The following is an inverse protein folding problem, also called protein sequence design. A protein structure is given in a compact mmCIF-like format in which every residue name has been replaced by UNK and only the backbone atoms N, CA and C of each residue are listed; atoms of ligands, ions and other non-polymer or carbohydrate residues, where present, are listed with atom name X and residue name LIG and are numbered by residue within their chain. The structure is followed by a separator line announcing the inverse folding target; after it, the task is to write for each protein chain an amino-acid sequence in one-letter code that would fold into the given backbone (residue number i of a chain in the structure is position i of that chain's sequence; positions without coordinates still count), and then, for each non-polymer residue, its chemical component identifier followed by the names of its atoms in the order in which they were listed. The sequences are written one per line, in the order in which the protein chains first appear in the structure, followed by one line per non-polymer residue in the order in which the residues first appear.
data_IF_917114605384
#
_entry.id   IF_917114605384
#
_cell.length_a   1.000
_cell.length_b   1.000
_cell.length_c   1.000
_cell.angle_alpha   90.00
_cell.angle_beta   90.00
_cell.angle_gamma   90.00
#
_symmetry.space_group_name_H-M   'P 1'
#
loop_
_entity.id
_entity.type
_entity.pdbx_description
1 polymer ?
#
# COMPACT_ATOMS: atom_id res chain seq x y z
N UNK A 1 -1.52 14.06 11.17
CA UNK A 1 -1.14 13.98 9.73
C UNK A 1 0.15 13.93 10.21
N UNK A 2 1.27 13.16 10.25
CA UNK A 2 2.81 12.84 10.52
C UNK A 2 3.38 14.33 9.46
N UNK A 3 3.74 14.72 9.82
CA UNK A 3 4.59 15.98 9.15
C UNK A 3 5.19 15.87 8.25
N UNK A 4 5.99 14.88 8.68
CA UNK A 4 6.88 14.37 7.83
C UNK A 4 6.60 13.97 6.54
N UNK A 5 5.25 13.23 6.52
CA UNK A 5 4.83 12.56 5.22
C UNK A 5 4.85 13.79 3.96
N UNK A 6 4.66 14.69 4.13
CA UNK A 6 4.24 15.84 3.05
C UNK A 6 5.83 16.23 2.67
N UNK A 7 7.04 15.79 3.10
CA UNK A 7 8.24 16.22 2.52
C UNK A 7 8.77 14.97 1.69
N UNK A 8 8.28 13.44 1.52
CA UNK A 8 8.22 12.55 0.94
C UNK A 8 8.45 12.16 -0.73
N UNK A 9 8.10 13.33 -0.87
CA UNK A 9 8.63 13.51 -2.40
C UNK A 9 9.80 14.25 -2.81
N UNK A 10 10.42 14.75 -1.69
CA UNK A 10 12.02 14.84 -1.72
C UNK A 10 12.49 13.94 -1.89
N UNK A 11 12.31 12.35 -1.70
CA UNK A 11 13.03 11.07 -1.42
C UNK A 11 14.30 10.99 -0.92
N UNK A 12 14.32 11.85 0.29
CA UNK A 12 15.68 11.88 1.02
C UNK A 12 14.90 10.70 2.31
N UNK A 13 16.48 10.32 2.71
CA UNK A 13 16.50 9.88 4.29
C UNK A 13 15.19 10.78 5.59
N UNK A 14 14.58 9.78 6.11
CA UNK A 14 13.45 10.31 7.21
C UNK A 14 14.67 10.13 8.26
N UNK A 15 14.68 11.15 9.19
CA UNK A 15 15.05 10.90 10.59
C UNK A 15 14.28 10.17 11.22
N UNK A 16 14.64 9.44 12.52
CA UNK A 16 13.85 8.39 13.15
C UNK A 16 14.49 8.42 14.60
N UNK A 17 14.37 8.22 15.79
CA UNK A 17 14.34 7.57 17.14
C UNK A 17 15.57 6.75 16.87
N UNK A 18 15.68 6.25 15.62
CA UNK A 18 17.03 4.62 15.39
C UNK A 18 18.16 5.29 14.62
N UNK A 19 18.03 6.15 13.98
CA UNK A 19 18.98 6.85 12.64
C UNK A 19 18.06 7.55 11.63
N UNK A 20 19.01 7.35 10.16
CA UNK A 20 18.06 7.42 9.60
C UNK A 20 17.37 6.50 8.42
N UNK A 21 16.18 6.17 8.10
CA UNK A 21 15.96 5.71 7.12
C UNK A 21 15.32 6.03 5.71
N UNK A 22 16.02 5.41 4.73
CA UNK A 22 15.92 5.63 3.22
C UNK A 22 14.67 4.64 2.59
N UNK A 23 14.46 5.52 1.70
CA UNK A 23 13.59 5.15 0.63
C UNK A 23 14.00 3.68 -0.40
N UNK A 24 13.39 2.75 -0.48
CA UNK A 24 13.46 1.93 -1.58
C UNK A 24 13.29 2.38 -2.94
N UNK A 25 14.39 2.43 -3.98
CA UNK A 25 13.90 3.14 -4.92
C UNK A 25 13.56 1.84 -5.97
N UNK A 26 12.77 2.37 -7.18
CA UNK A 26 11.74 1.35 -7.96
C UNK A 26 12.85 0.80 -8.69
N UNK A 27 14.16 0.95 -8.71
CA UNK A 27 15.37 -0.37 -9.67
C UNK A 27 15.69 -1.61 -8.47
N UNK A 28 15.50 -1.35 -7.32
CA UNK A 28 15.46 -2.52 -6.43
C UNK A 28 13.99 -2.89 -6.00
N UNK A 29 13.00 -2.08 -5.92
CA UNK A 29 11.71 -2.78 -5.85
C UNK A 29 11.56 -4.15 -5.68
N UNK A 30 11.60 -4.69 -7.12
CA UNK A 30 11.12 -6.29 -7.53
C UNK A 30 11.84 -7.37 -6.42
N UNK A 31 12.75 -6.67 -5.94
CA UNK A 31 13.76 -7.51 -4.74
C UNK A 31 13.23 -8.08 -3.40
N UNK A 32 12.02 -6.52 -2.99
CA UNK A 32 11.31 -6.72 -1.80
C UNK A 32 9.48 -6.81 -1.88
N UNK A 33 9.02 -7.16 -2.96
CA UNK A 33 7.86 -7.12 -3.26
C UNK A 33 7.20 -8.19 -2.34
N UNK A 34 7.56 -9.13 -1.89
CA UNK A 34 7.07 -10.71 -1.56
C UNK A 34 7.00 -9.95 0.30
N UNK A 35 8.27 -9.21 0.64
CA UNK A 35 8.50 -8.68 2.27
C UNK A 35 7.96 -7.93 2.37
N UNK A 36 7.93 -6.54 1.79
CA UNK A 36 6.91 -5.35 1.97
C UNK A 36 5.62 -6.08 2.03
N UNK A 37 4.73 -6.73 1.26
CA UNK A 37 3.52 -7.53 1.61
C UNK A 37 3.44 -8.35 2.41
N UNK A 38 4.44 -8.88 3.07
CA UNK A 38 3.69 -9.51 4.16
C UNK A 38 4.29 -8.28 5.59
N UNK A 39 5.15 -7.36 5.45
CA UNK A 39 4.71 -5.99 6.15
C UNK A 39 3.89 -5.79 6.27
N UNK A 40 2.75 -5.33 5.31
CA UNK A 40 1.46 -5.30 5.46
C UNK A 40 0.71 -5.64 6.38
N UNK A 41 0.60 -6.81 6.17
CA UNK A 41 -0.05 -7.69 7.68
C UNK A 41 -0.06 -7.75 8.29
N UNK A 42 -1.42 -7.00 9.39
CA UNK A 42 -1.49 -6.91 11.04
C UNK A 42 -1.60 -8.28 11.66
N UNK A 43 -1.59 -7.96 12.98
CA UNK A 43 -2.03 -9.29 13.72
C UNK A 43 -3.31 -9.52 13.30
N UNK A 44 -4.70 -8.90 13.03
CA UNK A 44 -5.57 -9.16 12.42
C UNK A 44 -5.65 -10.13 11.43
N UNK A 45 -5.31 -9.32 10.14
CA UNK A 45 -4.61 -10.24 9.14
C UNK A 45 -3.90 -11.64 9.13
N UNK A 46 -3.16 -11.88 9.79
CA UNK A 46 -2.55 -12.83 10.19
C UNK A 46 -2.98 -13.67 10.80
N UNK A 47 -4.14 -13.65 11.53
CA UNK A 47 -4.78 -14.29 12.57
C UNK A 47 -5.73 -14.91 11.42
N UNK A 48 -6.30 -14.59 10.78
CA UNK A 48 -7.13 -14.80 9.57
C UNK A 48 -7.18 -15.55 8.91
N UNK A 49 -5.61 -15.02 8.62
CA UNK A 49 -5.01 -15.96 6.52
C UNK A 49 -4.93 -17.18 7.91
N UNK A 50 -4.12 -17.35 8.79
CA UNK A 50 -3.93 -19.07 9.44
C UNK A 50 -5.14 -19.47 9.74
N UNK A 51 -6.33 -18.72 10.17
CA UNK A 51 -7.81 -19.25 10.81
C UNK A 51 -8.09 -20.03 8.87
N UNK A 52 -7.58 -19.45 7.80
CA UNK A 52 -8.46 -19.78 6.82
C UNK A 52 -8.20 -21.73 6.74
N UNK A 53 -6.71 -21.83 6.90
CA UNK A 53 -6.29 -23.00 6.55
C UNK A 53 -6.51 -23.89 7.72
N UNK A 54 -7.17 -23.47 8.93
CA UNK A 54 -7.59 -24.46 9.86
C UNK A 54 -8.92 -25.25 10.00
N UNK A 55 -9.03 -25.63 8.43
CA UNK A 55 -10.32 -26.78 8.28
C UNK A 55 -10.50 -27.61 9.59
N UNK A 56 -9.18 -28.67 9.97
CA UNK A 56 -8.97 -29.21 10.64
C UNK A 56 -9.07 -29.02 12.26
N UNK A 57 -8.92 -28.02 12.85
CA UNK A 57 -8.48 -27.24 13.90
C UNK A 57 -7.21 -27.49 14.43
N UNK A 58 -6.26 -27.92 13.45
CA UNK A 58 -4.80 -27.86 13.78
C UNK A 58 -3.94 -27.27 14.76
N UNK A 59 -4.71 -25.91 14.31
CA UNK A 59 -4.14 -24.58 14.23
C UNK A 59 -4.61 -24.10 15.21
N UNK A 60 -5.88 -24.46 16.29
CA UNK A 60 -6.36 -23.52 16.97
C UNK A 60 -5.44 -23.00 17.85
N UNK A 61 -4.53 -24.00 18.67
CA UNK A 61 -3.29 -23.70 19.55
C UNK A 61 -2.35 -22.45 18.98
N UNK A 62 -2.31 -22.65 18.15
CA UNK A 62 -0.77 -21.50 17.24
C UNK A 62 -2.02 -20.16 17.32
N UNK A 63 -3.18 -20.00 16.97
CA UNK A 63 -4.01 -19.23 16.60
C UNK A 63 -4.11 -18.89 17.96
N UNK A 64 -4.68 -19.18 19.16
CA UNK A 64 -4.86 -19.09 20.41
C UNK A 64 -3.22 -18.20 20.93
N UNK A 65 -2.55 -18.89 20.58
CA UNK A 65 -0.97 -18.07 21.17
C UNK A 65 -0.97 -16.74 20.43
N UNK A 66 -1.30 -16.87 18.98
CA UNK A 66 -0.80 -15.23 18.37
C UNK A 66 -1.84 -14.39 18.70
N UNK A 67 -3.04 -14.84 19.69
CA UNK A 67 -4.05 -14.00 19.56
C UNK A 67 -3.92 -13.31 21.08
N UNK A 68 -2.87 -13.91 22.07
CA UNK A 68 -2.05 -13.37 22.65
C UNK A 68 -0.84 -12.06 23.13
N UNK A 69 -0.41 -12.61 21.63
CA UNK A 69 0.70 -11.85 21.60
C UNK A 69 0.69 -10.59 20.78
N UNK A 70 1.52 -9.39 20.76
CA UNK A 70 1.64 -8.46 20.16
C UNK A 70 2.07 -8.64 18.16
N UNK A 71 2.14 -7.93 17.75
CA UNK A 71 2.40 -7.64 16.37
C UNK A 71 4.41 -7.94 16.56
N UNK A 72 4.78 -7.63 17.22
CA UNK A 72 6.25 -7.68 17.61
C UNK A 72 6.36 -8.54 17.64
N UNK A 73 6.14 -9.20 19.07
CA UNK A 73 6.09 -10.78 19.10
C UNK A 73 5.96 -11.41 18.56
N UNK A 74 4.66 -11.68 17.48
CA UNK A 74 4.30 -12.70 16.40
C UNK A 74 5.64 -12.60 15.33
N UNK A 75 6.24 -11.05 14.84
CA UNK A 75 7.21 -11.45 13.87
C UNK A 75 8.32 -11.86 14.30
N UNK A 76 8.87 -11.52 16.01
CA UNK A 76 9.84 -11.84 15.69
C UNK A 76 10.86 -13.10 16.72
N UNK A 77 9.28 -13.98 17.27
CA UNK A 77 9.19 -14.97 18.09
C UNK A 77 8.35 -16.65 17.39
N UNK A 78 7.32 -15.38 16.66
CA UNK A 78 5.94 -16.72 16.25
C UNK A 78 6.77 -17.38 15.05
N UNK A 79 6.75 -16.09 14.16
CA UNK A 79 6.69 -16.43 12.52
C UNK A 79 8.14 -16.24 12.09
N UNK A 80 9.02 -17.26 11.66
CA UNK A 80 9.75 -17.14 11.61
C UNK A 80 10.23 -16.04 10.02
N UNK A 81 9.20 -16.54 8.59
CA UNK A 81 9.54 -16.05 7.67
C UNK A 81 8.96 -14.64 7.89
N UNK A 82 8.42 -14.31 9.08
CA UNK A 82 8.03 -12.87 8.67
C UNK A 82 9.26 -12.17 9.55
N UNK A 83 9.99 -12.99 10.60
CA UNK A 83 11.17 -12.26 11.02
C UNK A 83 12.21 -11.85 10.02
N UNK A 84 12.55 -13.01 8.83
CA UNK A 84 13.33 -12.84 7.85
C UNK A 84 12.66 -11.64 7.07
N UNK A 85 11.49 -11.52 6.79
CA UNK A 85 10.80 -10.64 5.80
C UNK A 85 11.24 -9.09 6.09
N UNK A 86 11.04 -9.11 7.47
CA UNK A 86 11.33 -7.65 8.06
C UNK A 86 12.67 -7.72 8.51
N UNK A 87 13.61 -8.11 8.68
CA UNK A 87 14.35 -7.80 8.97
C UNK A 87 15.69 -7.53 7.78
N UNK A 88 15.14 -7.96 6.50
CA UNK A 88 15.45 -7.85 5.27
C UNK A 88 14.90 -6.43 5.05
N UNK A 89 13.86 -6.06 5.09
CA UNK A 89 13.24 -4.58 4.83
C UNK A 89 13.76 -3.62 5.67
N UNK A 90 14.13 -3.95 6.86
CA UNK A 90 14.64 -2.75 7.65
C UNK A 90 16.18 -2.71 7.40
N UNK A 91 17.20 -3.84 6.76
CA UNK A 91 18.55 -3.84 6.60
C UNK A 91 18.45 -3.00 5.36
N UNK A 92 17.63 -2.90 4.49
CA UNK A 92 17.60 -2.45 3.11
C UNK A 92 17.38 -0.49 3.33
N UNK A 93 16.53 -0.24 4.46
CA UNK A 93 15.72 1.13 4.69
C UNK A 93 16.80 1.88 5.78
N UNK A 94 17.27 0.83 6.51
CA UNK A 94 18.07 1.70 7.65
C UNK A 94 19.66 2.01 7.28
N UNK A 95 19.93 3.44 7.12
CA UNK A 95 21.35 4.07 6.52
C UNK A 95 22.37 2.98 7.31
N UNK A 96 22.16 3.63 8.59
CA UNK A 96 23.06 2.21 9.75
C UNK A 96 22.09 1.09 9.99
N UNK A 97 23.24 -0.25 9.65
CA UNK A 97 22.36 -1.19 9.73
C UNK A 97 23.02 -1.48 11.58
N UNK A 98 23.64 -0.77 12.53
CA UNK A 98 23.77 -1.13 13.51
C UNK A 98 22.43 -0.55 14.48
N UNK A 99 21.64 0.00 13.85
CA UNK A 99 20.40 0.62 14.15
C UNK A 99 19.62 -0.12 14.33
N UNK A 100 19.82 -1.61 13.58
CA UNK A 100 18.79 -2.60 13.61
C UNK A 100 18.33 -3.20 14.94
N UNK A 101 19.27 -3.33 15.56
CA UNK A 101 19.71 -3.60 17.70
C UNK A 101 18.47 -2.79 18.09
N UNK A 102 18.16 -1.73 18.02
CA UNK A 102 17.25 -0.72 18.29
C UNK A 102 15.82 -0.56 18.00
N UNK A 103 15.61 -1.55 17.23
CA UNK A 103 14.37 -1.88 16.47
C UNK A 103 13.92 -2.83 18.47
N UNK A 104 12.62 -2.23 18.67
CA UNK A 104 11.89 -2.84 19.88
C UNK A 104 10.40 -2.74 20.05
N UNK A 105 9.79 -3.25 20.64
CA UNK A 105 8.33 -3.48 21.05
C UNK A 105 7.82 -2.05 21.08
N UNK A 106 8.32 -1.55 21.75
CA UNK A 106 8.40 0.32 21.85
C UNK A 106 7.98 1.04 20.35
N UNK A 107 8.80 0.81 19.37
CA UNK A 107 9.28 1.67 18.57
C UNK A 107 8.44 0.84 17.18
N UNK A 108 8.71 -0.37 16.77
CA UNK A 108 8.39 -1.01 15.58
C UNK A 108 6.80 -1.05 15.02
N UNK A 109 5.79 -0.48 16.07
CA UNK A 109 4.68 -0.33 15.22
C UNK A 109 4.82 1.33 14.20
N UNK A 110 5.41 2.10 15.34
CA UNK A 110 5.57 3.21 14.66
C UNK A 110 6.82 3.50 13.05
N UNK A 111 8.10 2.76 13.31
CA UNK A 111 8.90 2.36 12.47
C UNK A 111 7.99 1.46 10.94
N UNK A 112 7.54 0.59 11.47
CA UNK A 112 6.44 -0.33 10.25
C UNK A 112 5.61 0.45 9.85
N UNK A 113 4.89 1.30 10.15
CA UNK A 113 3.89 2.20 9.56
C UNK A 113 5.05 3.45 8.68
N UNK A 114 5.79 3.74 9.14
CA UNK A 114 6.39 5.15 8.31
C UNK A 114 7.04 4.34 7.13
N UNK A 115 7.81 3.08 7.47
CA UNK A 115 8.20 2.37 6.06
C UNK A 115 7.17 1.79 5.02
N UNK A 116 5.83 1.63 5.45
CA UNK A 116 4.17 1.50 4.57
C UNK A 116 4.32 2.65 4.22
N UNK A 117 4.36 3.85 5.00
CA UNK A 117 3.69 5.50 4.31
C UNK A 117 4.35 5.46 3.39
N UNK A 118 5.98 5.62 3.63
CA UNK A 118 6.71 5.88 2.22
C UNK A 118 6.82 5.23 0.95
N UNK A 119 6.44 3.79 1.28
CA UNK A 119 5.83 2.82 -0.15
C UNK A 119 4.93 3.00 -0.50
N UNK A 120 3.94 4.04 0.07
CA UNK A 120 2.40 4.11 -0.64
C UNK A 120 1.96 2.88 -0.28
N UNK A 121 2.00 1.72 0.71
CA UNK A 121 1.41 0.46 1.44
C UNK A 121 0.48 1.11 2.33
N UNK A 122 -1.25 0.45 1.96
CA UNK A 122 -1.60 0.46 2.94
C UNK A 122 -1.87 -0.90 3.94
N UNK A 123 -1.91 -0.52 5.09
CA UNK A 123 -1.91 -1.98 6.25
C UNK A 123 -3.47 -2.37 5.85
N UNK A 124 -3.39 -3.61 5.92
CA UNK A 124 -4.51 -4.82 5.63
C UNK A 124 -5.52 -4.38 6.56
N UNK A 125 -6.87 -3.92 5.75
CA UNK A 125 -8.03 -3.95 7.19
C UNK A 125 -8.86 -5.45 7.26
N UNK A 126 -8.74 -5.87 8.18
CA UNK A 126 -9.47 -6.72 8.63
C UNK A 126 -10.92 -6.28 9.55
N UNK A 127 -12.51 -6.30 9.02
CA UNK A 127 -13.66 -6.13 9.25
C UNK A 127 -14.00 -7.42 10.45
N UNK A 128 -14.53 -7.24 11.62
CA UNK A 128 -14.88 -8.27 12.75
C UNK A 128 -15.74 -9.07 11.91
N UNK A 129 -16.98 -8.18 11.59
CA UNK A 129 -18.12 -9.03 10.56
C UNK A 129 -17.22 -10.14 9.23
N UNK A 130 -17.75 -11.20 9.01
CA UNK A 130 -17.25 -12.19 8.32
C UNK A 130 -17.86 -12.13 6.84
N UNK A 131 -18.96 -11.85 6.87
CA UNK A 131 -19.87 -11.60 5.84
C UNK A 131 -19.35 -10.26 5.01
N UNK A 132 -19.56 -9.06 6.04
CA UNK A 132 -18.83 -7.90 5.10
C UNK A 132 -17.51 -8.23 4.83
N UNK A 133 -16.31 -9.01 5.57
CA UNK A 133 -15.05 -9.03 5.10
C UNK A 133 -15.16 -10.04 3.88
N UNK A 134 -15.91 -10.62 3.97
CA UNK A 134 -16.25 -11.64 2.65
C UNK A 134 -16.40 -10.78 1.38
N UNK A 135 -17.47 -10.11 1.16
CA UNK A 135 -18.25 -9.20 0.90
C UNK A 135 -16.51 -7.61 0.09
N UNK A 136 -15.91 -7.38 1.02
CA UNK A 136 -14.43 -6.44 1.12
C UNK A 136 -13.40 -7.31 0.18
N UNK A 137 -13.63 -8.29 0.41
CA UNK A 137 -12.22 -9.19 -0.18
C UNK A 137 -12.87 -9.52 -1.79
N UNK A 138 -14.15 -10.00 -1.68
CA UNK A 138 -14.73 -9.90 -3.29
C UNK A 138 -14.60 -8.85 -3.87
N UNK A 139 -14.99 -7.52 -3.42
CA UNK A 139 -14.65 -6.36 -4.24
C UNK A 139 -13.40 -6.11 -4.58
N UNK A 140 -12.63 -5.96 -3.92
CA UNK A 140 -11.28 -6.02 -3.54
C UNK A 140 -10.64 -6.93 -4.61
N UNK A 141 -10.84 -7.79 -5.29
CA UNK A 141 -10.36 -8.89 -6.14
C UNK A 141 -10.85 -8.45 -7.64
N UNK A 142 -11.87 -7.91 -7.62
CA UNK A 142 -12.66 -7.45 -8.74
C UNK A 142 -12.26 -5.91 -9.21
N UNK A 143 -12.20 -5.23 -8.23
CA UNK A 143 -11.39 -4.00 -8.50
C UNK A 143 -9.75 -4.41 -9.12
N UNK A 144 -8.94 -4.83 -8.60
CA UNK A 144 -7.72 -5.22 -8.79
C UNK A 144 -7.86 -6.53 -10.47
N UNK A 145 -8.88 -6.60 -10.72
CA UNK A 145 -9.13 -7.19 -11.85
C UNK A 145 -9.41 -5.96 -12.98
N UNK A 146 -10.16 -5.03 -12.33
CA UNK A 146 -10.56 -4.00 -13.22
C UNK A 146 -9.44 -2.39 -13.28
N UNK A 147 -8.59 -2.74 -12.56
CA UNK A 147 -6.82 -1.54 -12.25
C UNK A 147 -6.44 -1.60 -13.09
N UNK A 148 -6.68 -1.25 -13.94
CA UNK A 148 -6.07 -0.84 -15.60
C UNK A 148 -4.58 -0.60 -15.74
N UNK A 149 -4.12 -0.19 -14.69
CA UNK A 149 -3.23 0.52 -14.83
C UNK A 149 -1.82 -0.25 -14.32
N UNK A 150 -1.10 -1.44 -15.13
CA UNK A 150 0.22 -2.23 -14.46
C UNK A 150 1.01 -0.88 -13.57
N UNK A 151 2.52 -1.34 -13.06
CA UNK A 151 3.36 -0.51 -12.56
C UNK A 151 3.95 -0.24 -13.78
N UNK A 152 4.22 -1.21 -15.20
CA UNK A 152 5.05 -0.59 -16.38
C UNK A 152 3.86 0.54 -16.97
N UNK A 153 2.68 0.26 -16.70
CA UNK A 153 1.75 1.70 -17.29
C UNK A 153 1.76 2.73 -17.00
N UNK A 154 2.32 3.06 -15.42
CA UNK A 154 2.65 4.18 -14.85
C UNK A 154 3.47 4.73 -15.54
N UNK A 155 4.75 4.04 -14.94
CA UNK A 155 6.01 4.24 -15.81
C UNK A 155 5.89 4.48 -17.09
N UNK A 156 5.86 4.13 -17.58
CA UNK A 156 5.40 4.77 -19.18
C UNK A 156 5.23 6.14 -19.17
N UNK A 157 3.74 5.91 -18.69
CA UNK A 157 2.76 7.50 -18.39
C UNK A 157 3.99 8.76 -17.97
N UNK A 158 4.72 8.12 -16.83
CA UNK A 158 5.52 9.47 -16.65
C UNK A 158 6.74 9.68 -16.96
N UNK A 159 7.25 8.57 -17.78
CA UNK A 159 8.52 8.58 -18.90
C UNK A 159 7.35 9.54 -20.27
N UNK A 160 6.38 9.38 -20.63
CA UNK A 160 5.89 9.95 -21.72
C UNK A 160 5.91 11.04 -21.55
N UNK A 161 5.10 11.39 -20.08
CA UNK A 161 4.71 13.31 -20.14
C UNK A 161 5.28 13.87 -19.05
N UNK A 162 6.65 13.37 -18.61
CA UNK A 162 6.95 14.17 -17.69
C UNK A 162 8.61 14.59 -18.34
N UNK A 163 8.78 13.71 -19.34
CA UNK A 163 9.94 13.80 -20.34
C UNK A 163 11.33 13.25 -19.01
N UNK A 164 11.07 12.36 -18.44
CA UNK A 164 11.83 11.69 -17.49
C UNK A 164 12.55 10.13 -18.72
N UNK A 165 13.64 10.29 -18.34
CA UNK A 165 14.16 8.94 -19.08
C UNK A 165 13.97 7.56 -17.75
N UNK A 166 13.80 6.12 -18.22
CA UNK A 166 13.75 5.16 -17.46
C UNK A 166 14.58 4.94 -16.61
N UNK A 167 15.97 5.57 -17.09
CA UNK A 167 17.15 5.64 -15.98
C UNK A 167 16.82 6.36 -14.83
N UNK A 168 16.51 8.08 -14.98
CA UNK A 168 15.92 8.65 -13.88
C UNK A 168 14.47 7.93 -13.26
N UNK A 169 13.68 7.59 -13.77
CA UNK A 169 12.62 6.60 -13.03
C UNK A 169 13.26 5.62 -11.99
N UNK A 170 14.00 4.94 -12.83
CA UNK A 170 14.40 3.79 -11.53
C UNK A 170 15.11 4.08 -10.32
N UNK A 171 15.31 5.53 -10.01
CA UNK A 171 16.12 6.47 -8.62
C UNK A 171 15.15 6.90 -8.19
N UNK A 172 13.80 7.07 -8.86
CA UNK A 172 12.24 7.34 -7.64
C UNK A 172 12.29 6.69 -6.84
N UNK A 173 11.62 7.37 -5.62
CA UNK A 173 10.83 6.71 -4.75
C UNK A 173 9.13 5.81 -5.19
N UNK A 174 8.55 5.15 -4.62
CA UNK A 174 7.45 5.00 -5.25
C UNK A 174 6.06 6.30 -5.22
N UNK A 175 6.74 6.39 -4.00
CA UNK A 175 6.09 8.23 -3.82
C UNK A 175 5.79 9.04 -4.96
N UNK A 176 7.48 9.16 -4.93
CA UNK A 176 7.93 10.56 -6.23
C UNK A 176 6.72 9.96 -7.93
N UNK A 177 7.07 8.68 -8.07
CA UNK A 177 6.43 7.90 -9.23
C UNK A 177 4.85 8.15 -9.26
N UNK A 178 4.10 7.64 -7.84
CA UNK A 178 2.64 8.07 -8.37
C UNK A 178 2.54 9.16 -7.63
N UNK A 179 3.16 10.00 -7.14
CA UNK A 179 2.48 11.42 -7.13
C UNK A 179 2.92 12.01 -9.05
N UNK A 180 3.62 11.79 -9.13
CA UNK A 180 4.00 12.39 -10.69
C UNK A 180 2.80 12.04 -11.18
N UNK A 181 2.57 10.58 -11.34
CA UNK A 181 1.25 9.68 -12.04
C UNK A 181 0.24 10.11 -12.18
N UNK A 182 -0.41 10.63 -10.45
CA UNK A 182 -1.54 11.13 -10.16
C UNK A 182 -1.62 12.70 -10.69
N UNK A 183 -0.35 13.31 -10.32
CA UNK A 183 -0.44 14.93 -11.06
C UNK A 183 -0.66 14.71 -12.45
N UNK A 184 0.04 14.16 -13.02
CA UNK A 184 -0.27 14.11 -14.62
C UNK A 184 -2.12 14.12 -14.77
N UNK A 185 -2.61 12.94 -14.26
CA UNK A 185 -3.86 12.40 -14.22
C UNK A 185 -4.56 13.60 -13.87
N UNK A 186 -4.52 14.40 -13.12
CA UNK A 186 -5.17 15.71 -12.30
C UNK A 186 -4.89 17.07 -13.36
N UNK A 187 -4.00 17.45 -14.51
CA UNK A 187 -3.29 17.79 -15.52
C UNK A 187 -4.31 17.44 -16.14
N UNK A 188 -4.37 16.73 -16.78
CA UNK A 188 -5.20 15.79 -18.46
C UNK A 188 -6.54 16.32 -17.66
N UNK A 189 -7.07 15.57 -16.80
CA UNK A 189 -8.41 15.75 -16.19
C UNK A 189 -9.00 17.41 -16.43
N UNK A 190 -7.79 17.98 -15.99
CA UNK A 190 -7.91 19.70 -15.90
C UNK A 190 -8.16 20.26 -17.73
N UNK A 191 -7.23 20.18 -18.36
CA UNK A 191 -7.51 20.20 -19.78
C UNK A 191 -8.71 19.54 -20.86
N UNK A 192 -9.25 18.53 -20.14
CA UNK A 192 -10.16 17.72 -20.74
C UNK A 192 -11.84 18.33 -20.40
N UNK A 193 -11.81 18.62 -18.95
CA UNK A 193 -13.02 19.48 -18.20
C UNK A 193 -12.91 20.85 -19.10
N UNK A 194 -11.93 21.79 -19.10
CA UNK A 194 -12.01 23.34 -19.73
C UNK A 194 -12.42 22.67 -21.46
N UNK A 195 -11.68 21.84 -21.60
CA UNK A 195 -12.19 22.02 -23.50
C UNK A 195 -13.86 21.25 -23.49
N UNK A 196 -14.07 20.57 -22.61
CA UNK A 196 -15.52 20.22 -22.83
C UNK A 196 -16.96 21.26 -22.09
N UNK A 197 -16.12 22.29 -21.23
CA UNK A 197 -16.63 23.22 -20.91
C UNK A 197 -17.17 25.06 -21.98
N UNK A 198 -16.47 24.58 -23.20
CA UNK A 198 -16.62 25.53 -24.15
C UNK A 198 -17.79 24.86 -24.82
N UNK A 199 -18.16 23.92 -24.85
CA UNK A 199 -19.18 23.14 -25.76
C UNK A 199 -20.64 22.98 -25.08
N UNK A 200 -20.42 22.51 -23.50
CA UNK A 200 -21.24 22.13 -22.92
C UNK A 200 -21.40 23.41 -21.13
N UNK A 201 -21.94 24.01 -21.03
CA UNK A 201 -22.04 24.61 -19.49
C UNK A 201 -22.33 24.12 -18.24
N UNK A 202 -22.51 22.73 -18.84
CA UNK A 202 -22.85 21.76 -17.25
C UNK A 202 -21.52 21.09 -16.97
N UNK A 203 -20.32 21.41 -17.29
CA UNK A 203 -19.42 20.92 -17.38
C UNK A 203 -18.50 21.42 -16.28
N UNK A 204 -18.69 20.55 -14.87
CA UNK A 204 -17.58 21.46 -13.90
C UNK A 204 -16.35 21.43 -14.58
N UNK A 205 -15.77 22.37 -14.42
CA UNK A 205 -14.18 22.44 -14.81
C UNK A 205 -13.39 21.63 -13.83
N UNK A 206 -12.35 20.88 -13.42
CA UNK A 206 -11.89 20.30 -12.46
C UNK A 206 -10.93 20.82 -11.82
N UNK A 207 -10.24 20.35 -10.90
CA UNK A 207 -9.08 21.78 -9.84
C UNK A 207 -7.64 21.28 -10.90
N UNK A 208 -6.79 21.43 -10.93
CA UNK A 208 -5.67 20.78 -11.17
C UNK A 208 -4.56 20.62 -10.80
N UNK A 209 -4.80 21.79 -9.32
CA UNK A 209 -4.00 21.78 -8.23
C UNK A 209 -4.56 21.00 -7.04
N UNK A 210 -5.59 20.57 -7.50
CA UNK A 210 -6.00 19.68 -5.95
C UNK A 210 -5.13 18.93 -5.62
N UNK A 211 -5.74 18.25 -4.28
CA UNK A 211 -4.81 17.82 -3.00
C UNK A 211 -5.11 15.91 -3.79
N UNK A 212 -3.77 15.26 -4.11
CA UNK A 212 -3.67 13.99 -4.11
C UNK A 212 -3.10 13.67 -3.26
N UNK A 213 -4.55 12.39 -2.51
CA UNK A 213 -4.22 11.43 -1.26
C UNK A 213 -3.86 9.86 -2.02
N UNK A 214 -2.60 10.01 -2.07
CA UNK A 214 -2.08 8.82 -2.33
C UNK A 214 -2.39 7.43 -1.27
N UNK A 215 -3.01 7.81 -0.32
CA UNK A 215 -3.25 6.67 1.01
C UNK A 215 -4.85 6.82 0.73
N UNK A 216 -6.00 7.34 -0.28
CA UNK A 216 -7.15 6.93 -0.42
C UNK A 216 -7.30 5.74 -0.31
N UNK A 217 -8.25 5.32 0.71
CA UNK A 217 -8.42 4.08 0.62
C UNK A 217 -9.66 3.83 -0.31
N UNK A 218 -9.42 2.95 -1.53
CA UNK A 218 -10.55 2.97 -2.35
C UNK A 218 -11.74 2.46 -1.47
N UNK A 219 -12.78 3.19 -1.42
CA UNK A 219 -14.01 2.64 -0.91
C UNK A 219 -14.88 1.57 -1.76
N UNK A 220 -14.94 0.71 -1.23
CA UNK A 220 -15.56 -0.91 -2.23
C UNK A 220 -17.06 -0.85 -1.96
N UNK A 221 -17.52 0.25 -2.49
CA UNK A 221 -19.39 0.28 -2.47
C UNK A 221 -19.26 -0.13 -3.85
N UNK A 222 -19.82 -1.80 -4.17
CA UNK A 222 -19.95 -2.05 -5.29
C UNK A 222 -21.10 -0.90 -6.08
N UNK A 223 -21.04 -0.57 -7.15
CA UNK A 223 -21.75 -0.17 -8.36
C UNK A 223 -22.88 -0.78 -8.32
N UNK A 224 -24.23 -0.37 -8.55
CA UNK A 224 -25.39 -0.94 -8.65
C UNK A 224 -25.13 -2.20 -9.59
N UNK A 225 -24.67 -1.99 -10.83
CA UNK A 225 -24.32 -2.38 -12.04
C UNK A 225 -23.22 -3.66 -10.99
N UNK A 226 -22.22 -3.45 -10.43
CA UNK A 226 -21.27 -4.88 -9.90
C UNK A 226 -22.21 -5.81 -9.11
N UNK A 227 -23.05 -4.97 -8.19
CA UNK A 227 -23.76 -5.52 -7.67
C UNK A 227 -25.25 -7.03 -7.66
N UNK A 228 -25.23 -6.27 -9.32
CA UNK A 228 -26.22 -7.22 -10.09
C UNK A 228 -25.20 -8.20 -11.05
N UNK A 229 -24.13 -7.89 -11.27
CA UNK A 229 -23.53 -9.49 -11.77
C UNK A 229 -22.93 -10.45 -10.68
N UNK A 230 -23.01 -9.68 -9.37
CA UNK A 230 -22.37 -11.16 -8.17
C UNK A 230 -24.01 -11.24 -7.77
N UNK A 231 -25.46 -11.03 -8.12
CA UNK A 231 -26.35 -11.75 -7.85
C UNK A 231 -26.38 -12.70 -8.91
N UNK A 232 -26.37 -12.54 -10.17
CA UNK A 232 -26.10 -13.29 -11.12
C UNK A 232 -25.30 -14.28 -10.92
N UNK A 233 -24.20 -14.70 -10.14
CA UNK A 233 -23.04 -15.62 -9.79
C UNK A 233 -23.33 -16.37 -8.88
N UNK A 234 -23.89 -15.71 -7.83
CA UNK A 234 -24.79 -16.14 -7.12
C UNK A 234 -26.10 -16.77 -6.42
N UNK A 235 -27.02 -16.15 -7.65
CA UNK A 235 -28.11 -16.27 -7.84
C UNK A 235 -28.88 -17.11 -8.61
N UNK A 236 -28.17 -18.33 -9.50
CA UNK A 236 -28.88 -19.56 -10.12
C UNK A 236 -28.48 -20.84 -9.11
#
# INVERSE_FOLDING_TARGET
MNELKDFFFLGKPIQTEIGEIDFIRLKDYPLYTKELSMLRMNKKSLIKEYSRFNEDGSLDPFIIEMKKRDLYEIVHSVLPDFHEAYFKVFSKVLINKDSLSLIGKHNFPRLRKLILDMHCITEDKVVDNDELQEFHDISKSLKQQDSQSDLKDIVSCVAAFNGYTYEEISEMTMYQLYLSFYRMAEVMNYNTTTLFATVSPDVKVSDWSSHINLYKEESYHLSTKDAKNIEQLFGG
#
